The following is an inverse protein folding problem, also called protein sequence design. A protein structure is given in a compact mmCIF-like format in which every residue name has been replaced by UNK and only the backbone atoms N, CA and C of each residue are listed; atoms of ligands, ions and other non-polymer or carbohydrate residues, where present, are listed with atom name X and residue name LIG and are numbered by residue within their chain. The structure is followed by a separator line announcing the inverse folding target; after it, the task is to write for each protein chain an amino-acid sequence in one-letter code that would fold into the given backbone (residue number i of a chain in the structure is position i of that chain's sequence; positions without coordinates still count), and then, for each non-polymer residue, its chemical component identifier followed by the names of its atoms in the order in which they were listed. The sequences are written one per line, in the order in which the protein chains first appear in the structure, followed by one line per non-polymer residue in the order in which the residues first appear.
data_IF_182848099746
#
_entry.id   IF_182848099746
#
_cell.length_a   1.000
_cell.length_b   1.000
_cell.length_c   1.000
_cell.angle_alpha   90.00
_cell.angle_beta   90.00
_cell.angle_gamma   90.00
#
_symmetry.space_group_name_H-M   'P 1'
#
loop_
_entity.id
_entity.type
_entity.pdbx_description
1 polymer ?
#
# COMPACT_ATOMS: atom_id res chain seq x y z
N UNK A 1 -13.17 46.81 22.41
CA UNK A 1 -12.17 45.66 21.77
C UNK A 1 -12.84 44.94 21.23
N UNK A 2 -13.06 45.40 19.67
CA UNK A 2 -14.02 44.50 18.09
C UNK A 2 -12.91 43.45 17.66
N UNK A 3 -13.60 42.63 17.85
CA UNK A 3 -12.95 41.37 17.27
C UNK A 3 -13.52 41.27 15.65
N UNK A 4 -12.41 41.01 14.95
CA UNK A 4 -12.66 41.16 13.46
C UNK A 4 -12.45 39.56 13.12
N UNK A 5 -13.85 39.01 13.04
CA UNK A 5 -13.81 37.70 12.41
C UNK A 5 -13.11 37.88 10.90
N UNK A 6 -12.13 37.10 10.66
CA UNK A 6 -11.50 36.36 9.37
C UNK A 6 -12.48 35.48 8.85
N UNK A 7 -12.65 35.64 7.68
CA UNK A 7 -13.30 34.82 6.76
C UNK A 7 -12.38 33.91 5.89
N UNK A 8 -12.32 32.85 6.18
CA UNK A 8 -11.35 32.10 5.19
C UNK A 8 -12.18 31.59 3.86
N UNK A 9 -12.18 32.62 2.66
CA UNK A 9 -12.54 32.02 1.20
C UNK A 9 -12.19 30.34 0.96
N UNK A 10 -12.82 29.82 1.11
CA UNK A 10 -12.89 28.42 0.70
C UNK A 10 -12.42 28.25 -1.15
N UNK A 11 -10.80 28.53 -1.58
CA UNK A 11 -9.99 28.48 -3.01
C UNK A 11 -10.52 27.26 -3.62
N UNK A 12 -11.26 26.76 -4.00
CA UNK A 12 -11.90 25.69 -4.76
C UNK A 12 -10.37 25.48 -5.49
N UNK A 13 -9.20 24.71 -5.74
CA UNK A 13 -8.41 24.30 -6.60
C UNK A 13 -9.03 23.73 -8.12
N UNK A 14 -8.74 23.87 -8.80
CA UNK A 14 -9.47 23.46 -9.68
C UNK A 14 -8.39 22.62 -10.25
N UNK A 15 -8.28 21.22 -10.52
CA UNK A 15 -7.06 20.61 -10.70
C UNK A 15 -7.79 20.12 -12.12
N UNK A 16 -6.77 21.08 -13.17
CA UNK A 16 -7.09 20.65 -14.72
C UNK A 16 -7.70 18.78 -15.15
N UNK A 17 -8.38 18.31 -15.06
CA UNK A 17 -8.39 17.00 -15.72
C UNK A 17 -7.75 16.53 -16.85
N UNK A 18 -7.16 17.26 -17.81
CA UNK A 18 -6.02 17.40 -18.56
C UNK A 18 -4.94 16.87 -18.63
N UNK A 19 -3.94 17.29 -17.54
CA UNK A 19 -3.19 16.44 -17.32
C UNK A 19 -2.46 15.68 -16.32
N UNK A 20 -3.95 14.57 -16.02
CA UNK A 20 -3.51 12.96 -15.86
C UNK A 20 -4.32 12.69 -17.25
N UNK A 21 -3.12 12.33 -17.84
CA UNK A 21 -2.45 11.37 -19.03
C UNK A 21 -2.91 9.80 -18.06
N UNK A 22 -3.96 9.13 -18.06
CA UNK A 22 -3.53 7.92 -18.05
C UNK A 22 -2.63 7.19 -18.86
N UNK A 23 -1.43 7.57 -18.34
CA UNK A 23 -0.50 6.42 -18.85
C UNK A 23 -1.10 5.28 -18.07
N UNK A 24 -1.67 4.10 -18.18
CA UNK A 24 -2.15 2.44 -18.32
C UNK A 24 -0.66 2.26 -17.44
N UNK A 25 -0.26 2.72 -15.87
CA UNK A 25 0.23 2.15 -15.24
C UNK A 25 -0.21 0.60 -15.10
N UNK A 26 0.92 -0.43 -15.10
CA UNK A 26 0.15 -1.31 -14.50
C UNK A 26 0.01 -1.47 -13.02
N UNK A 27 -1.85 -1.29 -12.89
CA UNK A 27 -2.48 -1.54 -11.65
C UNK A 27 -2.33 -2.90 -11.29
N UNK A 28 -1.66 -2.46 -10.12
CA UNK A 28 -1.31 -3.68 -9.11
C UNK A 28 -2.35 -3.46 -7.61
N UNK A 29 -2.84 -4.50 -7.27
CA UNK A 29 -3.55 -4.52 -5.87
C UNK A 29 -2.42 -4.78 -4.59
N UNK A 30 -2.19 -3.90 -3.78
CA UNK A 30 -1.72 -4.25 -2.15
C UNK A 30 -2.86 -4.95 -1.37
N UNK A 31 -2.04 -6.12 -0.83
CA UNK A 31 -3.47 -7.01 0.03
C UNK A 31 -2.43 -6.89 1.60
N UNK A 32 -2.77 -6.66 2.47
CA UNK A 32 -2.56 -6.14 3.71
C UNK A 32 -3.20 -7.57 4.65
N UNK A 33 -2.11 -8.59 4.92
CA UNK A 33 -2.50 -10.14 5.40
C UNK A 33 -1.97 -9.91 6.88
N UNK A 34 -2.95 -10.18 8.26
CA UNK A 34 -2.32 -9.68 9.53
C UNK A 34 -2.03 -11.26 9.66
N UNK A 35 -0.71 -11.12 10.71
CA UNK A 35 -0.27 -12.14 11.13
C UNK A 35 0.26 -12.03 12.63
N UNK A 36 0.50 -12.78 13.42
CA UNK A 36 0.72 -12.52 14.77
C UNK A 36 2.50 -11.42 15.16
N UNK A 37 1.99 -10.85 15.63
CA UNK A 37 3.17 -9.73 15.71
C UNK A 37 4.74 -10.22 15.93
N UNK A 38 5.76 -9.86 15.44
CA UNK A 38 7.22 -10.30 15.69
C UNK A 38 7.74 -11.33 14.74
N UNK A 39 6.27 -12.01 14.25
CA UNK A 39 6.36 -13.64 13.33
C UNK A 39 6.69 -13.01 11.99
N UNK A 40 6.30 -11.94 11.24
CA UNK A 40 6.38 -11.55 9.78
C UNK A 40 8.02 -12.01 9.06
N UNK A 41 8.61 -11.90 9.58
CA UNK A 41 10.05 -12.02 9.00
C UNK A 41 10.02 -13.88 9.13
N UNK A 42 9.56 -14.54 9.90
CA UNK A 42 9.34 -16.05 9.72
C UNK A 42 8.12 -16.54 8.97
N UNK A 43 7.32 -16.10 8.59
CA UNK A 43 6.69 -16.31 8.07
C UNK A 43 6.65 -16.10 6.70
N UNK A 44 7.44 -15.12 6.24
CA UNK A 44 7.52 -14.56 5.07
C UNK A 44 8.83 -15.44 4.66
N UNK A 45 9.68 -16.34 5.42
CA UNK A 45 10.41 -17.25 5.49
C UNK A 45 9.92 -18.50 4.86
N UNK A 46 9.23 -18.61 5.43
CA UNK A 46 8.24 -19.91 5.14
C UNK A 46 7.42 -19.97 3.89
N UNK A 47 7.00 -18.96 3.80
CA UNK A 47 6.18 -18.28 2.76
C UNK A 47 7.29 -19.11 1.09
N UNK A 48 8.51 -18.19 1.27
CA UNK A 48 9.25 -18.04 0.20
C UNK A 48 10.06 -19.79 0.15
N UNK A 49 9.60 -20.86 1.45
CA UNK A 49 10.54 -22.06 0.96
C UNK A 49 9.07 -22.87 0.34
N UNK A 50 7.64 -22.61 1.06
CA UNK A 50 6.87 -22.95 -0.24
C UNK A 50 7.04 -22.81 -1.74
N UNK A 51 6.89 -21.85 -2.17
CA UNK A 51 7.34 -21.41 -3.63
C UNK A 51 8.61 -22.19 -4.12
N UNK A 52 9.47 -22.70 -3.13
CA UNK A 52 10.79 -23.78 -3.65
C UNK A 52 9.74 -25.19 -4.01
N UNK A 53 9.10 -25.42 -3.67
CA UNK A 53 8.28 -26.59 -4.04
C UNK A 53 6.52 -26.95 -4.29
N UNK A 54 6.31 -25.49 -4.88
CA UNK A 54 5.11 -25.40 -5.69
C UNK A 54 5.59 -25.67 -7.08
N UNK A 55 5.07 -26.30 -8.19
CA UNK A 55 5.07 -26.69 -9.10
C UNK A 55 4.46 -25.02 -9.92
N UNK A 56 3.44 -24.22 -9.42
CA UNK A 56 3.41 -23.19 -9.66
C UNK A 56 3.25 -22.20 -8.62
N UNK A 57 4.17 -21.11 -9.04
CA UNK A 57 4.66 -19.91 -8.37
C UNK A 57 3.34 -18.91 -8.46
N UNK A 58 2.60 -18.66 -7.65
CA UNK A 58 1.43 -17.75 -7.68
C UNK A 58 1.89 -16.39 -7.87
N UNK A 59 1.44 -15.23 -8.88
CA UNK A 59 1.59 -14.22 -9.31
C UNK A 59 1.33 -13.68 -8.63
N UNK A 60 2.55 -12.79 -7.52
CA UNK A 60 2.98 -11.87 -6.69
C UNK A 60 4.09 -11.14 -7.76
N UNK A 61 4.37 -9.91 -7.59
CA UNK A 61 4.91 -9.13 -7.84
C UNK A 61 6.33 -8.60 -6.43
N UNK A 62 5.72 -8.15 -5.69
CA UNK A 62 6.31 -8.36 -4.43
C UNK A 62 5.59 -8.47 -3.07
N UNK A 63 6.63 -8.91 -1.94
CA UNK A 63 6.19 -8.95 -0.75
C UNK A 63 7.06 -7.86 0.32
N UNK A 64 6.30 -7.36 1.26
CA UNK A 64 6.93 -6.35 2.07
C UNK A 64 6.52 -6.47 3.62
N UNK A 65 7.46 -6.59 4.34
CA UNK A 65 7.56 -5.93 5.56
C UNK A 65 7.98 -4.71 6.15
N UNK A 66 7.05 -3.62 6.90
CA UNK A 66 7.07 -2.88 7.69
C UNK A 66 7.47 -2.95 8.92
N UNK A 67 9.00 -2.47 9.43
CA UNK A 67 8.78 -2.07 10.85
C UNK A 67 7.62 -1.00 11.53
N UNK A 68 7.05 -0.18 10.93
CA UNK A 68 6.04 0.38 11.65
C UNK A 68 4.65 -0.12 11.21
N UNK A 69 4.36 -1.02 10.79
CA UNK A 69 2.94 -2.20 10.60
C UNK A 69 3.12 -3.57 11.03
N UNK A 70 3.44 -3.63 12.59
CA UNK A 70 3.84 -4.87 13.00
C UNK A 70 2.59 -5.79 13.13
N UNK A 71 2.62 -7.15 12.93
CA UNK A 71 1.65 -7.94 12.95
C UNK A 71 0.93 -7.87 11.12
N UNK A 72 1.17 -7.71 10.45
CA UNK A 72 1.18 -7.16 8.57
C UNK A 72 2.64 -7.72 8.09
N UNK A 73 1.81 -8.11 7.12
CA UNK A 73 2.34 -9.03 5.47
C UNK A 73 2.03 -7.94 4.23
N UNK A 74 2.54 -7.27 3.48
CA UNK A 74 2.13 -6.62 1.80
C UNK A 74 2.31 -7.21 1.36
N UNK A 75 1.46 -7.76 0.45
CA UNK A 75 1.54 -8.32 -0.71
C UNK A 75 1.07 -7.25 -2.15
N UNK A 76 1.89 -7.46 -3.17
CA UNK A 76 1.04 -6.67 -4.11
C UNK A 76 1.00 -7.89 -5.31
N UNK A 77 -0.12 -8.19 -6.10
CA UNK A 77 -0.67 -8.95 -6.89
C UNK A 77 -1.64 -8.07 -7.66
#
# INVERSE_FOLDING_TARGET
MADQEKDIEDEEIKIDKSLIKEESEDLTTLFAVRTTINQESNILRQIFYRFKILDIIPDIRAILVSPLLPGYIFFEA
#
